data_IF_169907314381
#
_entry.id   IF_169907314381
#
_cell.length_a   1.000
_cell.length_b   1.000
_cell.length_c   1.000
_cell.angle_alpha   90.00
_cell.angle_beta   90.00
_cell.angle_gamma   90.00
#
_symmetry.space_group_name_H-M   'P 1'
#
loop_
_entity.id
_entity.type
_entity.pdbx_description
1 polymer ?
#
# COMPACT_ATOMS: atom_id res chain seq x y z
N UNK A 1 10.95 -13.10 11.93
CA UNK A 1 10.57 -11.73 11.85
C UNK A 1 10.34 -11.43 10.49
N UNK A 2 9.36 -10.97 9.87
CA UNK A 2 8.97 -10.36 8.82
C UNK A 2 9.68 -9.10 8.05
N UNK A 3 10.86 -8.47 9.13
CA UNK A 3 11.33 -6.96 8.73
C UNK A 3 10.40 -6.27 8.99
N UNK A 4 9.19 -6.58 9.39
CA UNK A 4 7.94 -5.00 9.85
C UNK A 4 8.61 -4.44 10.65
N UNK A 5 8.54 -3.13 10.11
CA UNK A 5 8.94 -1.29 11.39
C UNK A 5 7.51 -0.90 11.25
N UNK A 6 6.95 -0.67 12.46
CA UNK A 6 6.34 0.11 12.42
C UNK A 6 6.12 1.50 12.43
N UNK A 7 5.24 2.24 11.91
CA UNK A 7 5.40 3.66 11.13
C UNK A 7 5.30 4.13 12.52
N UNK A 8 5.99 5.08 12.79
CA UNK A 8 5.84 6.29 14.25
C UNK A 8 4.78 7.41 13.44
N UNK A 9 3.77 7.90 14.59
CA UNK A 9 2.78 8.71 14.35
C UNK A 9 3.12 9.59 13.74
N UNK A 10 4.01 10.70 13.84
CA UNK A 10 4.72 12.03 13.31
C UNK A 10 4.64 11.33 11.48
N UNK A 11 5.42 10.06 11.07
CA UNK A 11 5.55 9.88 9.64
C UNK A 11 4.55 9.30 9.46
N UNK A 12 3.40 8.66 10.23
CA UNK A 12 1.93 7.70 9.12
C UNK A 12 1.50 9.49 8.90
N UNK A 13 1.24 10.29 9.79
CA UNK A 13 0.44 11.19 9.29
C UNK A 13 1.17 12.65 8.69
N UNK A 14 2.68 12.71 8.48
CA UNK A 14 3.23 13.39 6.95
C UNK A 14 2.76 12.73 6.37
N UNK A 15 2.79 11.12 5.85
CA UNK A 15 2.22 9.92 4.55
C UNK A 15 0.71 10.58 4.45
N UNK A 16 -0.31 10.62 5.32
CA UNK A 16 -1.58 10.98 4.92
C UNK A 16 -1.50 12.35 4.34
N UNK A 17 -0.81 13.57 4.47
CA UNK A 17 -0.48 14.82 4.57
C UNK A 17 -0.50 14.87 2.87
N UNK A 18 0.41 13.83 2.38
CA UNK A 18 0.55 13.54 0.97
C UNK A 18 -0.35 13.90 -0.13
N UNK A 19 -1.37 12.78 0.71
CA UNK A 19 -2.46 12.75 -0.44
C UNK A 19 -3.63 13.77 -1.10
N UNK A 20 -4.15 13.77 -1.80
CA UNK A 20 -4.65 15.23 -2.21
C UNK A 20 -5.97 15.62 -1.69
N UNK A 21 -6.47 16.98 -0.98
CA UNK A 21 -7.50 17.35 -0.43
C UNK A 21 -9.08 16.84 -0.50
N UNK A 22 -8.80 16.97 -1.94
CA UNK A 22 -9.94 17.11 -2.78
C UNK A 22 -10.73 15.83 -3.66
N UNK A 23 -10.57 14.87 -3.02
CA UNK A 23 -11.34 13.38 -3.35
C UNK A 23 -12.72 13.13 -3.17
N UNK A 24 -13.16 12.15 -4.13
CA UNK A 24 -15.07 11.87 -3.75
C UNK A 24 -14.81 10.47 -3.31
N UNK A 25 -15.18 10.05 -3.44
CA UNK A 25 -15.90 8.43 -3.45
C UNK A 25 -14.57 7.68 -3.12
N UNK A 26 -13.83 7.08 -2.38
CA UNK A 26 -12.27 6.53 -2.59
C UNK A 26 -12.57 4.81 -2.12
N UNK A 27 -11.37 4.80 -2.47
CA UNK A 27 -10.50 2.99 -1.89
C UNK A 27 -9.69 3.16 -1.80
N UNK A 28 -8.86 2.56 -0.92
CA UNK A 28 -7.61 3.00 0.07
C UNK A 28 -7.44 1.22 0.28
N UNK A 29 -5.86 0.96 0.05
CA UNK A 29 -5.11 -0.08 -0.36
C UNK A 29 -4.27 0.34 0.83
N UNK A 30 -4.62 -0.71 2.32
CA UNK A 30 -3.12 -0.73 2.85
C UNK A 30 -2.45 -1.97 2.59
N UNK A 31 -1.25 -2.26 2.14
CA UNK A 31 -0.92 -3.49 1.77
C UNK A 31 0.49 -3.63 2.68
N UNK A 32 0.58 -4.58 3.91
CA UNK A 32 1.24 -5.14 4.98
C UNK A 32 0.57 -3.79 5.95
N UNK A 33 -0.44 -3.70 6.35
CA UNK A 33 -0.97 -2.64 7.21
C UNK A 33 -0.83 -2.98 8.84
N UNK A 34 0.28 -3.53 9.24
CA UNK A 34 0.52 -4.14 10.16
C UNK A 34 -0.72 -3.87 11.32
N UNK A 35 -0.61 -3.09 12.33
CA UNK A 35 -1.45 -2.54 13.30
C UNK A 35 -1.82 -1.95 12.86
N UNK A 36 -2.07 -1.07 11.29
CA UNK A 36 -3.06 0.18 10.60
C UNK A 36 -2.68 1.62 11.31
N UNK A 37 -1.43 1.58 11.06
CA UNK A 37 -1.19 3.16 12.04
C UNK A 37 -0.85 3.94 10.77
N UNK A 38 -0.99 3.22 9.57
CA UNK A 38 -0.85 4.29 8.11
C UNK A 38 -1.99 4.75 7.98
N UNK A 39 -3.62 3.38 7.84
CA UNK A 39 -4.70 4.08 7.35
C UNK A 39 -5.21 4.67 8.72
N UNK A 40 -4.93 4.33 9.77
CA UNK A 40 -5.54 5.27 11.03
C UNK A 40 -5.23 7.04 10.81
N UNK A 41 -3.79 6.99 10.52
CA UNK A 41 -3.62 8.30 10.01
C UNK A 41 -3.99 8.87 8.76
N UNK A 42 -4.44 8.29 7.90
CA UNK A 42 -5.66 8.62 6.73
C UNK A 42 -6.54 9.18 7.39
N UNK A 43 -7.84 8.02 7.68
CA UNK A 43 -8.75 8.33 8.47
C UNK A 43 -8.93 9.54 9.37
N UNK A 44 -7.49 9.76 10.01
CA UNK A 44 -7.60 10.59 11.08
C UNK A 44 -7.50 12.18 10.02
N UNK A 45 -6.88 12.17 9.36
CA UNK A 45 -6.56 13.61 7.80
C UNK A 45 -8.02 13.72 7.28
N UNK A 46 -8.75 12.98 7.41
CA UNK A 46 -10.16 13.23 6.48
C UNK A 46 -10.88 13.90 7.38
N UNK A 47 -10.91 13.38 8.94
CA UNK A 47 -11.93 13.94 9.87
C UNK A 47 -11.69 15.75 10.09
N UNK A 48 -10.51 16.27 9.67
CA UNK A 48 -9.98 17.63 9.57
C UNK A 48 -10.45 18.56 8.58
N UNK A 49 -10.79 17.88 7.22
CA UNK A 49 -10.79 17.75 6.33
C UNK A 49 -12.19 18.76 6.16
N UNK A 50 -13.05 20.22 5.39
CA UNK A 50 -13.96 20.69 5.90
C UNK A 50 -14.71 20.04 4.55
N UNK A 51 -14.50 18.55 3.77
CA UNK A 51 -15.37 18.29 2.92
C UNK A 51 -15.68 17.05 3.27
N UNK A 52 -17.33 16.94 2.99
CA UNK A 52 -17.93 15.23 3.01
C UNK A 52 -17.44 14.66 1.83
N UNK A 53 -16.83 13.46 2.50
CA UNK A 53 -17.14 12.03 0.88
C UNK A 53 -18.26 11.72 0.92
N UNK A 54 -18.78 11.17 0.23
CA UNK A 54 -19.94 10.47 0.12
C UNK A 54 -19.46 9.31 0.63
N UNK A 55 -19.16 8.41 0.62
CA UNK A 55 -18.42 7.07 1.02
C UNK A 55 -16.70 6.65 0.80
N UNK A 56 -16.04 5.78 1.71
CA UNK A 56 -15.16 5.05 1.32
C UNK A 56 -14.87 3.82 2.14
N UNK A 57 -13.94 3.29 1.25
CA UNK A 57 -13.77 2.08 1.28
C UNK A 57 -12.32 1.82 1.54
N UNK A 58 -11.59 0.64 2.54
CA UNK A 58 -10.67 0.54 3.26
C UNK A 58 -10.45 -0.94 2.87
N UNK A 59 -9.17 -1.45 2.44
CA UNK A 59 -8.80 -2.67 2.24
C UNK A 59 -7.53 -3.06 2.33
N UNK A 60 -7.10 -3.77 3.71
CA UNK A 60 -5.94 -4.04 4.85
C UNK A 60 -5.75 -5.39 4.77
N UNK A 61 -4.46 -5.26 4.07
CA UNK A 61 -3.71 -6.72 4.12
C UNK A 61 -3.02 -7.09 5.24
N UNK A 62 -3.16 -8.23 6.05
CA UNK A 62 -1.71 -8.40 7.21
C UNK A 62 -1.73 -9.91 7.52
N UNK A 63 -0.77 -10.69 7.26
CA UNK A 63 -0.16 -11.90 6.96
C UNK A 63 -0.57 -12.47 8.68
N UNK A 64 0.35 -11.58 9.78
CA UNK A 64 0.61 -12.05 10.83
C UNK A 64 -0.92 -11.97 11.70
N UNK A 65 -1.12 -13.03 12.14
CA UNK A 65 -2.42 -12.85 13.03
C UNK A 65 -2.44 -12.02 14.19
N UNK A 66 -1.90 -11.91 14.87
CA UNK A 66 -1.46 -11.11 16.08
C UNK A 66 -1.77 -9.46 15.96
N UNK A 67 -0.84 -9.18 14.60
CA UNK A 67 -0.80 -8.18 14.12
C UNK A 67 -2.80 -7.59 13.68
N UNK A 68 -2.74 -8.80 12.77
CA UNK A 68 -4.32 -8.77 12.08
C UNK A 68 -5.62 -8.57 13.41
N UNK A 69 -5.46 -9.28 14.69
CA UNK A 69 -5.94 -8.96 15.82
C UNK A 69 -6.08 -7.14 16.35
N UNK A 70 -4.97 -6.76 16.25
CA UNK A 70 -4.54 -5.26 16.89
C UNK A 70 -5.31 -4.65 15.63
N UNK A 71 -5.15 -4.73 14.37
CA UNK A 71 -5.33 -4.05 13.25
C UNK A 71 -6.72 -3.84 13.16
N UNK A 72 -7.85 -4.90 13.11
CA UNK A 72 -8.85 -4.91 13.46
C UNK A 72 -9.75 -4.10 14.86
N UNK A 73 -9.04 -4.51 15.55
CA UNK A 73 -9.58 -3.26 16.98
C UNK A 73 -9.19 -1.69 16.34
N UNK A 74 -7.87 -1.41 16.20
CA UNK A 74 -7.64 -0.04 15.91
C UNK A 74 -8.70 0.58 15.21
N UNK A 75 -8.90 -0.45 13.81
CA UNK A 75 -9.59 0.18 12.68
C UNK A 75 -10.92 0.41 12.78
N UNK A 76 -11.69 -0.14 13.48
CA UNK A 76 -13.05 0.12 14.39
C UNK A 76 -13.21 1.00 14.78
N UNK A 77 -12.01 1.50 15.42
CA UNK A 77 -12.23 2.77 16.29
C UNK A 77 -12.25 3.80 15.70
N UNK A 78 -10.83 3.70 14.57
CA UNK A 78 -10.41 4.69 13.55
C UNK A 78 -11.65 5.18 12.34
N UNK A 79 -12.89 4.03 12.03
CA UNK A 79 -13.77 4.62 11.13
C UNK A 79 -15.01 4.72 11.59
N UNK A 80 -14.91 5.10 13.01
CA UNK A 80 -15.89 5.52 13.92
C UNK A 80 -16.49 7.27 13.37
N UNK A 81 -18.14 7.02 13.26
CA UNK A 81 -18.27 8.29 12.77
C UNK A 81 -17.73 8.60 11.12
N UNK A 82 -17.36 7.78 10.25
CA UNK A 82 -16.78 7.92 8.76
C UNK A 82 -17.81 6.87 8.27
N UNK A 83 -18.02 7.90 7.08
CA UNK A 83 -18.69 6.78 6.15
C UNK A 83 -17.80 5.90 5.33
N UNK A 84 -16.81 5.08 6.13
CA UNK A 84 -15.87 4.48 5.69
C UNK A 84 -16.42 2.90 5.79
N UNK A 85 -16.26 1.90 4.76
CA UNK A 85 -15.98 0.97 5.17
C UNK A 85 -14.58 0.16 5.33
N UNK A 86 -14.34 -0.39 6.24
CA UNK A 86 -12.52 -1.38 6.31
C UNK A 86 -13.04 -2.61 6.03
N UNK A 87 -12.15 -3.24 4.73
CA UNK A 87 -11.78 -4.64 4.38
C UNK A 87 -11.14 -5.62 4.95
N UNK A 88 -10.40 -6.03 6.03
CA UNK A 88 -9.37 -7.00 6.80
C UNK A 88 -9.24 -7.91 6.22
N UNK A 89 -7.82 -8.04 5.36
CA UNK A 89 -7.65 -9.27 4.33
C UNK A 89 -6.50 -10.03 5.66
N UNK A 90 -6.61 -11.47 6.00
CA UNK A 90 -5.64 -12.25 6.55
C UNK A 90 -4.67 -13.07 5.36
N UNK A 91 -4.42 -12.78 4.45
CA UNK A 91 -4.15 -13.53 3.65
C UNK A 91 -2.35 -12.49 2.73
N UNK A 92 -1.67 -13.67 2.26
CA UNK A 92 -0.36 -13.05 1.63
C UNK A 92 -0.98 -12.09 0.58
N UNK A 93 -0.73 -10.81 0.43
CA UNK A 93 -0.53 -9.33 -0.21
C UNK A 93 -0.45 -9.95 -1.96
N UNK A 94 1.04 -10.30 -2.14
CA UNK A 94 1.51 -10.78 -3.03
C UNK A 94 0.75 -11.84 -3.99
N UNK A 95 -0.20 -12.86 -3.53
CA UNK A 95 -0.58 -14.07 -3.94
C UNK A 95 -1.79 -13.52 -4.23
N UNK A 96 -2.81 -12.83 -3.55
CA UNK A 96 -4.14 -11.52 -4.14
C UNK A 96 -3.57 -11.23 -5.19
N UNK A 97 -3.05 -10.02 -4.76
CA UNK A 97 -2.82 -8.82 -6.05
C UNK A 97 -1.96 -9.59 -6.81
N UNK A 98 -1.06 -10.21 -7.50
CA UNK A 98 -1.08 -10.56 -8.50
C UNK A 98 -2.00 -11.70 -9.35
N UNK A 99 -3.38 -12.32 -8.52
CA UNK A 99 -4.03 -12.75 -9.14
C UNK A 99 -4.78 -12.02 -10.09
N UNK A 100 -5.10 -10.26 -8.61
CA UNK A 100 -6.29 -9.60 -9.55
C UNK A 100 -5.12 -9.02 -10.51
N UNK A 101 -3.71 -8.53 -10.79
CA UNK A 101 -3.53 -8.21 -11.81
C UNK A 101 -3.07 -8.65 -13.44
N UNK A 102 -3.13 -10.44 -13.14
CA UNK A 102 -3.32 -10.92 -14.26
C UNK A 102 -5.32 -10.74 -14.78
N UNK A 103 -5.74 -10.45 -14.06
CA UNK A 103 -7.24 -10.44 -14.44
C UNK A 103 -7.42 -8.72 -14.39
N UNK A 104 -6.29 -7.77 -14.92
CA UNK A 104 -6.58 -6.69 -15.00
C UNK A 104 -7.15 -6.09 -14.29
N UNK A 105 -7.36 -6.43 -13.14
CA UNK A 105 -8.45 -5.61 -12.26
C UNK A 105 -7.55 -4.39 -11.42
N UNK A 106 -8.56 -2.92 -11.83
CA UNK A 106 -7.43 -1.77 -10.69
C UNK A 106 -8.71 -1.40 -9.94
N UNK A 107 -8.72 -1.30 -8.82
CA UNK A 107 -9.70 -1.22 -7.78
C UNK A 107 -9.20 0.07 -6.68
N UNK A 108 -8.61 0.04 -6.82
CA UNK A 108 -7.80 1.46 -5.78
C UNK A 108 -7.93 2.47 -6.06
N UNK A 109 -7.96 3.76 -5.00
CA UNK A 109 -8.10 5.12 -5.74
C UNK A 109 -6.51 5.56 -5.22
N UNK A 110 -6.48 4.85 -3.87
CA UNK A 110 -5.14 5.13 -3.02
C UNK A 110 -4.80 4.48 -2.89
N UNK A 111 -3.36 4.01 -2.32
CA UNK A 111 -2.64 3.37 -1.70
C UNK A 111 -1.52 4.15 -0.56
N UNK A 112 -1.44 3.65 0.73
CA UNK A 112 -0.96 3.84 1.29
C UNK A 112 0.29 2.55 1.69
N UNK A 113 1.80 2.87 1.85
CA UNK A 113 2.40 1.62 2.60
C UNK A 113 3.68 1.93 2.89
N UNK A 114 3.78 0.72 4.23
CA UNK A 114 5.22 0.58 4.58
C UNK A 114 5.66 -1.10 4.43
N UNK A 115 5.94 -1.49 2.99
CA UNK A 115 5.82 -2.92 2.49
C UNK A 115 7.61 -3.29 3.90
N UNK A 116 7.75 -4.65 4.15
CA UNK A 116 8.51 -5.09 4.63
C UNK A 116 9.33 -5.48 3.46
N UNK A 117 11.24 -5.20 4.21
CA UNK A 117 12.13 -5.07 3.30
C UNK A 117 13.45 -6.35 3.13
N UNK A 118 12.63 -7.33 3.26
CA UNK A 118 13.17 -8.66 2.81
C UNK A 118 13.25 -8.77 1.34
N UNK A 119 14.61 -9.94 1.00
CA UNK A 119 15.00 -10.68 -0.35
C UNK A 119 13.45 -11.58 -0.83
N UNK A 120 13.20 -11.52 -1.76
CA UNK A 120 12.49 -12.63 -2.26
C UNK A 120 12.99 -13.73 -2.55
N UNK A 121 13.17 -14.71 -2.30
CA UNK A 121 13.84 -15.98 -3.24
C UNK A 121 13.52 -16.34 -3.96
N UNK A 122 14.81 -16.33 -5.00
CA UNK A 122 15.01 -16.65 -6.88
C UNK A 122 14.05 -17.81 -7.02
N UNK A 123 13.75 -18.69 -6.28
CA UNK A 123 13.06 -20.18 -6.58
C UNK A 123 11.78 -20.15 -5.18
N UNK A 124 11.04 -18.82 -5.22
CA UNK A 124 9.93 -18.79 -4.46
C UNK A 124 8.69 -18.77 -5.36
N UNK A 125 7.86 -19.40 -4.96
CA UNK A 125 6.10 -19.11 -5.29
C UNK A 125 5.77 -17.42 -5.90
N UNK A 126 6.45 -16.47 -4.87
CA UNK A 126 5.99 -15.37 -5.21
C UNK A 126 6.69 -14.92 -6.52
N UNK A 127 7.81 -15.61 -6.36
CA UNK A 127 9.00 -14.58 -7.79
C UNK A 127 8.31 -15.49 -9.09
N UNK A 128 7.61 -16.88 -9.04
CA UNK A 128 6.39 -17.29 -10.05
C UNK A 128 5.33 -16.36 -10.64
N UNK A 129 4.70 -15.67 -9.25
CA UNK A 129 3.73 -15.11 -9.40
C UNK A 129 3.97 -13.52 -10.05
N UNK A 130 4.94 -12.78 -9.20
CA UNK A 130 5.42 -11.64 -9.75
C UNK A 130 5.76 -11.87 -11.04
N UNK A 131 6.35 -12.65 -11.76
CA UNK A 131 6.70 -12.77 -13.02
C UNK A 131 5.72 -12.80 -14.09
N UNK A 132 4.80 -13.68 -13.83
CA UNK A 132 3.11 -14.02 -14.42
C UNK A 132 2.62 -12.67 -14.46
N UNK A 133 2.56 -11.91 -13.68
CA UNK A 133 1.92 -10.32 -13.46
C UNK A 133 3.26 -9.43 -14.22
N UNK A 134 3.90 -9.57 -14.71
CA UNK A 134 5.23 -8.30 -15.56
C UNK A 134 5.86 -7.73 -14.45
N UNK A 135 6.24 -8.64 -13.22
CA UNK A 135 6.70 -7.57 -12.36
C UNK A 135 8.00 -8.25 -11.92
N UNK A 136 9.10 -7.60 -12.83
CA UNK A 136 10.65 -8.16 -12.23
C UNK A 136 11.36 -7.50 -10.98
N UNK A 137 11.57 -8.44 -9.87
CA UNK A 137 11.42 -7.34 -9.04
C UNK A 137 12.28 -9.02 -7.82
N UNK A 138 13.28 -8.32 -6.77
CA UNK A 138 13.95 -9.68 -6.07
C UNK A 138 13.95 -9.19 -4.63
N UNK A 139 13.02 -8.00 -4.38
CA UNK A 139 12.52 -7.40 -3.34
C UNK A 139 11.30 -7.26 -2.40
N UNK A 140 10.95 -7.88 -1.65
CA UNK A 140 9.19 -7.59 -1.03
C UNK A 140 8.82 -6.23 -1.07
N UNK A 141 9.40 -5.12 -0.74
CA UNK A 141 9.03 -3.90 -0.76
C UNK A 141 8.81 -3.20 -2.08
N UNK A 142 9.84 -3.99 -3.20
CA UNK A 142 9.33 -3.14 -4.93
C UNK A 142 8.22 -4.34 -5.18
N UNK A 143 8.01 -5.25 -5.10
CA UNK A 143 7.04 -6.33 -5.18
C UNK A 143 5.74 -5.67 -4.92
N UNK A 144 5.62 -5.14 -3.56
CA UNK A 144 4.29 -4.47 -2.58
C UNK A 144 4.18 -3.51 -3.62
N UNK A 145 4.70 -2.16 -3.72
CA UNK A 145 4.71 -0.93 -4.63
C UNK A 145 4.38 -1.03 -6.08
N UNK A 146 4.69 -2.37 -6.83
CA UNK A 146 4.78 -2.52 -8.01
C UNK A 146 3.22 -2.95 -8.15
N UNK A 147 3.25 -3.97 -7.44
CA UNK A 147 2.05 -4.42 -7.47
C UNK A 147 0.80 -3.68 -7.31
N UNK A 148 1.11 -2.61 -5.40
CA UNK A 148 0.06 -1.87 -5.61
C UNK A 148 -0.48 -0.37 -6.90
N UNK A 149 0.51 -0.35 -7.01
CA UNK A 149 0.56 0.67 -8.43
C UNK A 149 -0.41 -0.25 -9.47
N UNK A 150 -0.45 -1.42 -10.11
CA UNK A 150 -0.48 -2.01 -10.95
C UNK A 150 -2.82 -1.92 -10.59
N UNK A 151 -2.82 -2.15 -9.46
CA UNK A 151 -4.01 -2.12 -8.83
C UNK A 151 -4.86 -0.44 -8.71
N UNK A 152 -3.93 0.57 -8.84
CA UNK A 152 -4.46 1.63 -9.15
C UNK A 152 -5.26 1.71 -9.90
N UNK A 153 -6.28 2.60 -9.94
CA UNK A 153 -7.42 3.20 -10.90
C UNK A 153 -6.76 3.97 -11.65
N UNK A 154 -6.77 4.59 -13.00
CA UNK A 154 -6.32 6.00 -13.74
C UNK A 154 -6.10 6.80 -12.93
N UNK A 155 -5.24 8.21 -12.61
CA UNK A 155 -5.08 9.09 -11.65
C UNK A 155 -5.31 8.98 -10.37
N UNK A 156 -5.18 7.53 -9.86
CA UNK A 156 -5.11 7.05 -8.36
C UNK A 156 -3.33 7.38 -7.68
N UNK A 157 -3.32 7.76 -6.45
CA UNK A 157 -2.44 8.36 -5.57
C UNK A 157 -1.59 6.89 -4.86
N UNK A 158 -0.58 6.93 -5.19
CA UNK A 158 0.59 5.90 -3.74
C UNK A 158 1.84 6.77 -3.29
N UNK A 159 1.28 6.34 -1.74
CA UNK A 159 2.61 6.73 -0.81
C UNK A 159 2.83 5.79 0.03
N UNK A 160 4.85 5.68 -0.47
CA UNK A 160 5.47 4.53 0.06
C UNK A 160 6.18 4.87 0.78
N UNK A 161 6.88 4.67 2.03
CA UNK A 161 7.94 4.86 2.85
C UNK A 161 8.73 3.48 2.34
N UNK A 162 9.61 3.46 1.72
CA UNK A 162 11.07 1.93 1.17
C UNK A 162 12.33 2.83 1.10
N UNK A 163 13.55 1.62 1.09
CA UNK A 163 14.72 2.13 1.38
C UNK A 163 14.81 2.69 0.33
N UNK A 164 15.74 3.69 0.07
CA UNK A 164 16.56 5.32 -1.00
C UNK A 164 17.25 4.07 -1.80
N UNK A 165 17.85 3.10 -1.58
CA UNK A 165 18.28 1.88 -2.49
C UNK A 165 18.27 1.70 -4.17
N UNK A 166 16.75 1.92 -4.03
CA UNK A 166 15.89 1.64 -5.37
C UNK A 166 16.46 3.07 -6.29
N UNK A 167 16.86 4.41 -5.74
CA UNK A 167 17.16 5.38 -6.62
C UNK A 167 18.61 5.15 -7.05
N UNK A 168 19.05 4.08 -6.97
CA UNK A 168 20.86 4.18 -7.61
C UNK A 168 21.00 2.41 -7.52
N UNK A 169 21.69 2.11 -8.54
CA UNK A 169 22.48 0.89 -9.00
C UNK A 169 21.70 0.02 -9.72
N UNK A 170 22.57 -0.68 -10.54
CA UNK A 170 22.17 -1.43 -11.69
C UNK A 170 20.27 -2.73 -11.26
N UNK A 171 20.68 -2.60 -9.88
CA UNK A 171 20.20 -4.06 -9.26
C UNK A 171 18.35 -3.52 -9.51
N UNK A 172 18.14 -2.12 -9.04
CA UNK A 172 17.18 -1.59 -9.38
C UNK A 172 16.66 -1.07 -10.12
N UNK A 173 17.21 -1.21 -11.35
CA UNK A 173 16.70 -0.83 -12.58
C UNK A 173 15.60 -1.09 -13.26
N UNK A 174 15.31 -2.45 -13.57
CA UNK A 174 13.96 -2.57 -13.64
C UNK A 174 12.48 -2.11 -13.12
N UNK A 175 12.68 -2.45 -11.62
CA UNK A 175 11.89 -1.32 -10.82
C UNK A 175 11.91 -0.03 -10.93
N UNK A 176 13.13 0.65 -11.18
CA UNK A 176 12.77 2.21 -11.43
C UNK A 176 12.31 2.01 -13.04
N UNK A 177 11.86 1.30 -14.00
CA UNK A 177 11.77 1.38 -15.05
C UNK A 177 10.20 1.35 -15.15
N UNK A 178 9.69 0.18 -14.35
CA UNK A 178 8.38 -0.14 -13.90
C UNK A 178 7.65 1.04 -13.50
N UNK A 179 8.31 1.82 -12.20
CA UNK A 179 7.46 2.66 -11.71
C UNK A 179 7.28 3.65 -12.78
N UNK A 180 8.60 4.51 -13.62
CA UNK A 180 8.31 5.53 -14.52
C UNK A 180 7.54 5.19 -15.70
N UNK A 181 7.38 4.27 -16.44
CA UNK A 181 6.40 3.51 -17.12
C UNK A 181 4.85 3.79 -17.00
N UNK A 182 4.64 3.13 -15.42
CA UNK A 182 3.29 3.25 -15.22
C UNK A 182 2.91 4.44 -14.39
N UNK A 183 3.62 4.81 -13.68
CA UNK A 183 3.24 6.79 -13.01
C UNK A 183 4.04 7.90 -12.78
N UNK A 184 3.72 8.71 -12.47
CA UNK A 184 4.37 10.19 -12.75
C UNK A 184 4.69 10.09 -11.00
N UNK A 185 6.11 10.08 -10.41
CA UNK A 185 6.52 10.71 -9.19
C UNK A 185 6.08 12.09 -8.92
N UNK A 186 5.62 12.74 -8.41
CA UNK A 186 4.95 13.64 -8.03
C UNK A 186 5.99 14.39 -6.61
N UNK A 187 6.49 13.46 -5.95
CA UNK A 187 7.17 13.75 -4.76
C UNK A 187 8.22 12.80 -4.28
N UNK A 188 9.37 13.01 -4.29
CA UNK A 188 10.39 12.26 -3.22
C UNK A 188 10.91 13.29 -1.74
N UNK A 189 11.04 12.33 -1.16
CA UNK A 189 11.25 12.56 -0.29
C UNK A 189 13.03 11.46 0.35
N UNK A 190 14.30 12.11 0.85
CA UNK A 190 15.12 11.28 0.63
C UNK A 190 16.01 11.93 2.31
#
# INVERSE_FOLDING_TARGET
ALGQYMTPAPIAAFMASLFPKNFGAFHLLDAGAGEGSLTCSFLKALRHTDRSFPHGEASLFEYDVDMARKLEKNIIQAVEGLPVKPHIYHTDFIEYASTLVLHKQRLFTHAILNPPYKKISGHSAHRALLRDAGIETVNLYTAFVALSLALLRPGGTLVAIIPRSFCNGAYYRPFRQYILRHSAIRRLHL
#
